data_IF_170564291663
#
_entry.id   IF_170564291663
#
_cell.length_a   1.000
_cell.length_b   1.000
_cell.length_c   1.000
_cell.angle_alpha   90.00
_cell.angle_beta   90.00
_cell.angle_gamma   90.00
#
_symmetry.space_group_name_H-M   'P 1'
#
loop_
_entity.id
_entity.type
_entity.pdbx_description
1 polymer ?
#
# COMPACT_ATOMS: atom_id res chain seq x y z
N UNK A 1 23.01 4.55 -37.95
CA UNK A 1 21.24 5.29 -38.31
C UNK A 1 20.72 4.08 -37.98
N UNK A 2 19.29 4.10 -36.90
CA UNK A 2 18.07 3.29 -36.75
C UNK A 2 18.75 1.65 -36.34
N UNK A 3 17.89 0.63 -35.64
CA UNK A 3 16.07 0.93 -34.89
C UNK A 3 16.52 0.09 -34.31
N UNK A 4 16.22 -0.04 -32.46
CA UNK A 4 15.00 -0.53 -32.33
C UNK A 4 14.94 -1.76 -31.05
N UNK A 5 14.11 -0.98 -30.30
CA UNK A 5 13.82 -1.91 -29.10
C UNK A 5 12.89 -3.49 -29.51
N UNK A 6 13.22 -4.19 -29.11
CA UNK A 6 12.41 -5.31 -28.56
C UNK A 6 13.21 -6.12 -27.95
N UNK A 7 12.79 -7.25 -26.22
CA UNK A 7 11.97 -7.75 -25.75
C UNK A 7 11.18 -8.12 -24.91
N UNK A 8 10.70 -7.76 -24.28
CA UNK A 8 9.76 -8.74 -22.72
C UNK A 8 10.59 -10.05 -22.54
N UNK A 9 11.63 -10.81 -21.88
CA UNK A 9 11.63 -11.62 -21.36
C UNK A 9 10.38 -11.79 -20.27
N UNK A 10 9.64 -12.72 -20.91
CA UNK A 10 9.17 -14.60 -20.30
C UNK A 10 9.69 -14.58 -19.17
N UNK A 11 8.94 -14.20 -17.65
CA UNK A 11 9.51 -15.35 -16.57
C UNK A 11 8.09 -15.58 -15.85
N UNK A 12 7.65 -16.19 -16.78
CA UNK A 12 6.30 -16.77 -16.27
C UNK A 12 5.81 -18.40 -16.36
N UNK A 13 7.07 -19.05 -17.41
CA UNK A 13 7.05 -20.34 -17.78
C UNK A 13 7.96 -21.20 -16.96
N UNK A 14 8.50 -21.15 -15.40
CA UNK A 14 9.49 -22.26 -14.64
C UNK A 14 8.65 -22.45 -13.01
N UNK A 15 7.37 -22.27 -12.64
CA UNK A 15 7.08 -22.31 -11.58
C UNK A 15 5.80 -23.68 -12.03
N UNK A 16 6.36 -25.19 -12.33
CA UNK A 16 5.40 -26.24 -12.38
C UNK A 16 6.57 -27.08 -12.24
N UNK A 17 7.27 -27.59 -11.30
CA UNK A 17 8.16 -28.60 -11.00
C UNK A 17 9.08 -28.68 -9.76
N UNK A 18 8.32 -29.59 -8.66
CA UNK A 18 8.91 -30.69 -7.69
C UNK A 18 9.10 -30.03 -6.32
N UNK A 19 8.72 -30.98 -5.33
CA UNK A 19 9.26 -30.68 -4.17
C UNK A 19 8.67 -29.76 -3.03
N UNK A 20 7.80 -30.23 -2.10
CA UNK A 20 8.17 -29.61 -1.00
C UNK A 20 9.43 -29.27 -0.55
N UNK A 21 9.73 -27.59 0.13
CA UNK A 21 10.29 -27.22 0.34
C UNK A 21 9.43 -26.36 1.84
N UNK A 22 9.49 -26.35 3.12
CA UNK A 22 9.27 -25.77 4.11
C UNK A 22 9.70 -24.50 3.50
N UNK A 23 9.55 -23.46 3.25
CA UNK A 23 9.92 -22.00 3.45
C UNK A 23 9.57 -21.29 4.73
N UNK A 24 10.78 -21.26 4.93
CA UNK A 24 11.05 -20.24 6.14
C UNK A 24 10.26 -19.44 6.55
N UNK A 25 9.25 -19.14 7.38
CA UNK A 25 8.51 -18.16 7.56
C UNK A 25 9.52 -16.61 7.44
N UNK A 26 10.61 -16.71 7.54
CA UNK A 26 12.00 -15.56 7.58
C UNK A 26 12.01 -14.88 5.86
N UNK A 27 11.83 -15.85 4.87
CA UNK A 27 11.91 -15.55 3.41
C UNK A 27 10.62 -15.15 2.71
N UNK A 28 9.84 -14.94 3.51
CA UNK A 28 8.21 -14.33 3.43
C UNK A 28 8.16 -12.86 3.94
N UNK A 29 8.59 -12.87 5.09
CA UNK A 29 8.91 -11.36 5.40
C UNK A 29 9.85 -10.35 5.02
N UNK A 30 10.81 -10.93 4.41
CA UNK A 30 12.54 -10.24 3.54
C UNK A 30 11.20 -9.49 2.11
N UNK A 31 10.17 -10.25 1.87
CA UNK A 31 9.66 -9.98 0.26
C UNK A 31 8.51 -8.57 0.58
N UNK A 32 8.42 -9.04 2.47
CA UNK A 32 7.18 -7.71 2.72
C UNK A 32 7.79 -6.38 2.61
N UNK A 33 9.35 -6.55 3.50
CA UNK A 33 10.21 -5.60 3.70
C UNK A 33 10.65 -4.80 2.32
N UNK A 34 10.53 -5.20 1.40
CA UNK A 34 10.70 -4.28 0.14
C UNK A 34 9.82 -4.20 -0.65
N UNK A 35 8.45 -4.06 -0.33
CA UNK A 35 7.25 -3.84 -1.73
C UNK A 35 7.76 -2.49 -1.02
N UNK A 36 8.60 -1.93 -2.43
CA UNK A 36 8.59 -0.36 -2.67
C UNK A 36 6.90 0.48 -2.91
N UNK A 37 6.16 1.78 -2.51
CA UNK A 37 5.22 2.15 -2.26
C UNK A 37 4.33 2.03 -3.00
N UNK A 38 5.02 1.90 -4.91
CA UNK A 38 4.18 1.54 -5.72
C UNK A 38 3.58 0.15 -5.81
N UNK A 39 4.17 -0.88 -5.27
CA UNK A 39 3.94 -2.15 -4.97
C UNK A 39 2.56 -2.08 -4.19
N UNK A 40 2.45 -2.12 -3.28
CA UNK A 40 2.19 -2.05 -2.08
C UNK A 40 0.12 -1.16 -2.35
N UNK A 41 0.61 -0.10 -2.83
CA UNK A 41 -0.76 0.75 -3.63
C UNK A 41 -1.18 -0.49 -4.79
N UNK A 42 -0.69 -0.93 -5.82
CA UNK A 42 -1.24 -1.87 -6.58
C UNK A 42 -1.76 -3.05 -5.77
N UNK A 43 -1.61 -3.77 -5.04
CA UNK A 43 -2.13 -5.00 -4.45
C UNK A 43 -3.22 -4.67 -3.32
N UNK A 44 -3.11 -3.20 -2.56
CA UNK A 44 -4.73 -2.68 -1.84
C UNK A 44 -5.45 -1.94 -3.08
N UNK A 45 -5.24 -1.77 -4.14
CA UNK A 45 -6.22 -1.11 -5.28
C UNK A 45 -6.57 -2.44 -5.97
N UNK A 46 -6.26 -3.26 -6.07
CA UNK A 46 -6.82 -4.94 -6.88
C UNK A 46 -7.63 -5.44 -6.10
N UNK A 47 -7.81 -5.35 -4.53
CA UNK A 47 -8.41 -6.00 -4.02
C UNK A 47 -9.83 -4.67 -3.16
N UNK A 48 -10.68 -5.59 -2.80
CA UNK A 48 -11.52 -4.62 -1.69
C UNK A 48 -10.59 -4.55 -0.23
N UNK A 49 -10.58 -3.51 0.22
CA UNK A 49 -10.72 -3.29 1.82
C UNK A 49 -10.45 -4.04 2.61
N UNK A 50 -10.93 -5.16 2.75
CA UNK A 50 -11.64 -5.88 3.66
C UNK A 50 -11.24 -5.27 5.18
N UNK A 51 -10.63 -6.08 5.77
CA UNK A 51 -10.12 -6.33 7.08
C UNK A 51 -8.50 -5.59 7.25
N UNK A 52 -8.14 -5.19 5.94
CA UNK A 52 -6.46 -5.11 5.85
C UNK A 52 -6.40 -3.80 6.96
N UNK A 53 -4.94 -3.96 7.20
CA UNK A 53 -4.34 -2.94 8.63
C UNK A 53 -3.55 -2.04 7.91
N UNK A 54 -3.75 -0.81 8.91
CA UNK A 54 -3.36 0.75 8.08
C UNK A 54 -1.78 0.24 7.48
N UNK A 55 -1.33 -0.84 7.96
CA UNK A 55 0.25 -0.71 6.99
C UNK A 55 0.26 -1.19 6.01
N UNK A 56 -1.24 -2.00 5.95
CA UNK A 56 -0.92 -2.12 3.75
C UNK A 56 -1.55 -0.80 3.09
N UNK A 57 -1.97 0.03 3.60
CA UNK A 57 -2.25 1.23 2.51
C UNK A 57 -0.68 1.85 1.97
N UNK A 58 -0.41 2.20 1.10
CA UNK A 58 0.76 2.82 0.71
C UNK A 58 1.56 4.21 0.91
N UNK A 59 2.48 4.21 1.50
CA UNK A 59 3.16 5.38 2.36
C UNK A 59 2.81 4.77 3.64
N UNK A 60 2.10 4.39 4.10
CA UNK A 60 2.11 4.18 6.19
C UNK A 60 3.01 2.71 6.11
N UNK A 61 3.84 3.03 6.06
CA UNK A 61 5.05 1.91 6.69
C UNK A 61 4.49 1.56 8.45
N UNK A 62 5.18 0.86 8.52
CA UNK A 62 4.68 -0.03 9.89
C UNK A 62 5.40 1.40 11.14
N UNK A 63 6.15 2.03 11.45
CA UNK A 63 6.50 3.04 12.23
C UNK A 63 4.93 4.16 12.35
N UNK A 64 4.38 4.39 11.11
CA UNK A 64 3.50 5.26 11.08
C UNK A 64 2.22 4.34 11.42
N UNK A 65 1.93 3.94 11.11
CA UNK A 65 0.68 2.10 11.27
C UNK A 65 0.67 2.20 13.05
N UNK A 66 2.01 2.34 13.71
CA UNK A 66 2.13 2.14 15.10
C UNK A 66 1.65 3.10 15.85
N UNK A 67 1.96 4.03 15.16
CA UNK A 67 1.29 5.27 15.52
C UNK A 67 0.25 6.23 15.40
N UNK A 68 -0.60 5.58 14.06
CA UNK A 68 -1.91 5.09 13.56
C UNK A 68 -3.17 4.09 14.87
N UNK A 69 -2.56 3.36 14.71
CA UNK A 69 -3.08 2.12 15.66
C UNK A 69 -2.91 2.47 17.08
N UNK A 70 -2.06 3.35 17.60
CA UNK A 70 -1.79 4.11 18.98
C UNK A 70 -3.17 5.41 19.08
N UNK A 71 -3.79 6.09 18.26
CA UNK A 71 -4.55 6.70 17.75
C UNK A 71 -5.93 6.38 17.44
N UNK A 72 -5.91 4.76 17.33
CA UNK A 72 -7.48 4.10 17.15
C UNK A 72 -7.74 4.01 16.01
N UNK A 73 -6.98 3.86 15.09
CA UNK A 73 -6.61 3.83 13.26
C UNK A 73 -5.88 2.48 12.88
N UNK A 74 -6.44 1.50 13.50
CA UNK A 74 -6.22 -0.07 13.52
C UNK A 74 -5.97 -0.61 11.91
N UNK A 75 -7.19 -0.31 11.58
CA UNK A 75 -7.60 -1.26 10.09
C UNK A 75 -7.59 0.20 9.26
N UNK A 76 -7.08 -0.66 7.76
CA UNK A 76 -7.08 1.12 6.75
C UNK A 76 -8.92 1.06 6.35
N UNK A 77 -9.84 0.34 7.29
CA UNK A 77 -11.22 1.05 6.28
C UNK A 77 -11.58 2.03 7.76
N UNK A 78 -10.90 1.98 9.06
CA UNK A 78 -10.72 3.08 9.89
C UNK A 78 -10.95 4.47 9.20
N UNK A 79 -9.15 3.96 8.71
CA UNK A 79 -8.34 5.53 7.74
C UNK A 79 -9.28 5.87 6.43
N UNK A 80 -10.25 5.15 5.98
CA UNK A 80 -10.41 5.45 5.05
C UNK A 80 -11.72 5.99 5.57
N UNK A 81 -12.72 5.50 6.57
CA UNK A 81 -13.40 6.32 6.79
C UNK A 81 -13.39 7.95 7.14
N UNK A 82 -11.90 8.06 8.12
CA UNK A 82 -11.25 9.78 8.31
C UNK A 82 -11.70 10.64 6.50
N UNK A 83 -11.48 9.60 5.83
CA UNK A 83 -10.88 10.11 4.57
C UNK A 83 -12.03 10.41 3.73
N UNK A 84 -13.29 10.09 3.86
CA UNK A 84 -14.65 9.57 3.51
C UNK A 84 -15.05 11.34 4.47
N UNK A 85 -15.04 11.30 5.63
CA UNK A 85 -15.14 12.67 6.25
C UNK A 85 -14.86 14.27 6.12
N UNK A 86 -13.80 13.59 5.35
CA UNK A 86 -12.73 14.77 4.63
C UNK A 86 -13.30 15.66 3.19
N UNK A 87 -14.46 14.59 2.81
CA UNK A 87 -14.58 14.57 1.34
C UNK A 87 -13.71 14.16 0.36
N UNK A 88 -12.85 13.73 0.39
CA UNK A 88 -11.47 13.46 -0.21
C UNK A 88 -10.71 14.26 -0.34
N UNK A 89 -10.74 15.41 0.24
CA UNK A 89 -9.57 17.01 0.20
C UNK A 89 -8.51 16.58 0.57
N UNK A 90 -7.67 16.97 -0.39
CA UNK A 90 -6.45 15.99 -0.32
C UNK A 90 -5.46 17.28 0.85
N UNK A 91 -5.73 18.05 0.96
CA UNK A 91 -4.80 19.43 1.79
C UNK A 91 -5.79 18.91 3.14
N UNK A 92 -6.44 18.85 3.78
CA UNK A 92 -6.97 18.23 4.97
C UNK A 92 -6.13 16.74 5.34
N UNK A 93 -6.59 15.81 4.60
CA UNK A 93 -6.21 14.73 4.53
C UNK A 93 -4.84 14.36 4.69
N UNK A 94 -4.25 15.86 4.05
CA UNK A 94 -2.69 15.47 4.36
C UNK A 94 -1.97 15.89 5.51
N UNK A 95 -2.65 17.24 5.71
CA UNK A 95 -2.61 18.33 7.26
C UNK A 95 -3.06 17.26 8.36
N UNK A 96 -4.02 16.74 8.08
CA UNK A 96 -4.59 15.80 9.44
C UNK A 96 -3.86 14.45 9.78
N UNK A 97 -3.16 13.76 8.83
CA UNK A 97 -2.45 12.81 8.82
C UNK A 97 -0.52 12.94 9.64
N UNK A 98 -0.27 14.03 9.23
CA UNK A 98 0.84 15.03 9.82
C UNK A 98 0.44 15.12 11.52
N UNK A 99 -0.67 15.67 11.33
CA UNK A 99 -0.91 16.09 13.22
C UNK A 99 -1.09 14.80 13.74
N UNK A 100 -1.69 13.96 13.29
CA UNK A 100 -2.06 12.34 14.06
C UNK A 100 -1.43 12.03 14.16
N UNK A 101 -0.26 11.22 13.09
CA UNK A 101 0.90 10.16 13.00
C UNK A 101 2.19 11.00 12.63
N UNK A 102 2.31 12.11 12.53
CA UNK A 102 3.85 12.98 12.22
C UNK A 102 3.99 12.40 10.87
N UNK A 103 3.64 11.51 10.47
CA UNK A 103 3.83 11.69 8.88
C UNK A 103 4.94 12.33 7.68
N UNK A 104 5.29 11.87 6.96
CA UNK A 104 5.62 13.65 5.80
C UNK A 104 4.67 13.50 4.99
N UNK A 105 5.07 14.60 4.47
CA UNK A 105 4.16 15.57 3.22
C UNK A 105 3.95 14.04 1.95
N UNK A 106 5.36 13.08 1.56
CA UNK A 106 5.52 12.32 0.73
C UNK A 106 4.67 11.24 1.16
N UNK A 107 4.83 10.87 1.60
CA UNK A 107 3.95 9.40 2.40
C UNK A 107 2.48 9.68 2.75
N UNK A 108 1.98 10.94 3.35
CA UNK A 108 1.08 11.43 2.93
C UNK A 108 0.29 11.70 1.95
N UNK A 109 0.71 12.03 0.78
CA UNK A 109 0.56 11.81 -0.45
C UNK A 109 -0.02 10.95 -0.88
N UNK A 110 1.16 9.82 -0.79
CA UNK A 110 1.38 8.88 -1.08
C UNK A 110 -0.49 7.69 -1.02
N UNK A 111 -0.47 7.71 0.14
CA UNK A 111 -1.38 7.51 1.46
C UNK A 111 -2.71 8.01 0.84
N UNK A 112 -3.08 9.04 0.53
CA UNK A 112 -3.79 10.00 0.02
C UNK A 112 -4.64 9.37 -1.68
N UNK A 113 -2.98 9.31 -2.77
CA UNK A 113 -3.41 8.84 -3.78
C UNK A 113 -3.85 6.95 -3.62
N UNK A 114 -3.33 6.80 -2.86
CA UNK A 114 -4.11 5.02 -2.89
C UNK A 114 -5.41 4.86 -2.33
N UNK A 115 -5.88 5.41 -1.07
CA UNK A 115 -7.28 6.13 -1.36
C UNK A 115 -8.46 6.51 -1.72
N UNK A 116 -7.70 7.46 -3.05
CA UNK A 116 -8.60 7.87 -3.95
C UNK A 116 -8.79 7.26 -5.16
N UNK A 117 -7.56 6.68 -5.34
CA UNK A 117 -8.22 5.59 -6.71
C UNK A 117 -8.74 3.99 -6.31
N UNK A 118 -8.33 3.84 -5.02
CA UNK A 118 -9.61 3.18 -4.33
C UNK A 118 -10.59 3.58 -4.43
N UNK A 119 -10.94 4.47 -3.90
CA UNK A 119 -12.37 5.09 -3.85
C UNK A 119 -12.62 5.36 -5.75
N UNK A 120 -12.08 5.76 -6.16
CA UNK A 120 -12.93 5.79 -7.61
C UNK A 120 -13.00 4.70 -8.30
N UNK A 121 -12.36 3.23 -8.09
CA UNK A 121 -12.62 2.10 -8.39
C UNK A 121 -13.88 1.19 -7.96
N UNK A 122 -13.91 1.82 -5.81
CA UNK A 122 -15.06 0.74 -5.54
C UNK A 122 -16.79 1.31 -5.06
N UNK A 123 -16.09 3.11 -5.22
CA UNK A 123 -17.22 4.38 -4.35
C UNK A 123 -17.73 4.93 -5.97
#
# INVERSE_FOLDING_TARGET
YLQGRKLQGNLISQVKSTRSWYFPNSLFIDLITMTSTSVKHREFVSEPMGEKEVTAVAGIGPTYGEKLSKAGFDKAYVLFGQFLLLKKEKELFVDWLKEVAGVSSNHALSAYNCLNEWSEQYI
#
